data_IF_941746414148
#
_entry.id   IF_941746414148
#
_cell.length_a   1.000
_cell.length_b   1.000
_cell.length_c   1.000
_cell.angle_alpha   90.00
_cell.angle_beta   90.00
_cell.angle_gamma   90.00
#
_symmetry.space_group_name_H-M   'P 1'
#
loop_
_entity.id
_entity.type
_entity.pdbx_description
1 polymer ?
#
# COMPACT_ATOMS: atom_id res chain seq x y z
N UNK A 1 -26.60 3.84 51.64
CA UNK A 1 -26.76 3.22 50.47
C UNK A 1 -26.75 1.47 49.72
N UNK A 2 -27.79 1.52 49.32
CA UNK A 2 -27.96 -0.28 48.65
C UNK A 2 -26.80 -0.09 47.55
N UNK A 3 -26.07 -0.99 47.61
CA UNK A 3 -25.43 -1.16 46.15
C UNK A 3 -26.59 -1.94 45.56
N UNK A 4 -26.42 -1.32 44.37
CA UNK A 4 -28.27 -2.44 43.50
C UNK A 4 -27.40 -4.09 43.46
N UNK A 5 -28.40 -4.40 43.14
CA UNK A 5 -28.42 -5.60 42.86
C UNK A 5 -27.23 -6.21 41.74
N UNK A 6 -26.51 -7.23 41.80
CA UNK A 6 -25.75 -7.88 40.87
C UNK A 6 -25.68 -7.52 39.47
N UNK A 7 -27.22 -8.30 39.16
CA UNK A 7 -28.14 -8.20 37.90
C UNK A 7 -27.80 -6.81 37.30
N UNK A 8 -28.25 -5.70 38.23
CA UNK A 8 -28.27 -4.47 37.82
C UNK A 8 -26.80 -3.33 37.55
N UNK A 9 -25.55 -3.83 38.10
CA UNK A 9 -24.52 -3.67 37.90
C UNK A 9 -23.91 -4.17 36.54
N UNK A 10 -24.22 -5.30 36.29
CA UNK A 10 -24.13 -6.09 34.95
C UNK A 10 -24.20 -5.39 33.68
N UNK A 11 -26.11 -4.74 34.12
CA UNK A 11 -26.45 -4.57 32.64
C UNK A 11 -25.73 -2.88 32.58
N UNK A 12 -26.02 -2.33 34.03
CA UNK A 12 -25.04 -0.95 33.63
C UNK A 12 -23.66 -1.19 33.09
N UNK A 13 -22.67 -2.32 33.50
CA UNK A 13 -21.75 -2.42 32.59
C UNK A 13 -21.96 -2.73 31.11
N UNK A 14 -22.78 -2.96 31.05
CA UNK A 14 -23.20 -3.83 29.77
C UNK A 14 -23.73 -2.66 28.52
N UNK A 15 -24.31 -1.56 29.49
CA UNK A 15 -25.07 -0.46 29.00
C UNK A 15 -23.31 1.10 28.45
N UNK A 16 -22.92 0.44 29.35
CA UNK A 16 -21.47 1.49 29.16
C UNK A 16 -21.04 1.05 28.01
N UNK A 17 -20.57 -0.13 28.27
CA UNK A 17 -19.74 -1.32 27.31
C UNK A 17 -20.51 -0.82 25.66
N UNK A 18 -21.53 -0.91 25.57
CA UNK A 18 -22.38 -0.82 24.31
C UNK A 18 -22.31 0.58 23.71
N UNK A 19 -22.52 1.28 24.79
CA UNK A 19 -22.18 2.75 24.07
C UNK A 19 -20.62 2.89 23.90
N UNK A 20 -19.78 2.43 24.22
CA UNK A 20 -18.45 3.06 24.05
C UNK A 20 -17.74 2.16 23.28
N UNK A 21 -18.14 0.91 22.75
CA UNK A 21 -18.41 0.03 21.56
C UNK A 21 -18.99 1.06 20.49
N UNK A 22 -20.19 1.61 20.32
CA UNK A 22 -20.75 2.25 19.50
C UNK A 22 -19.73 3.49 18.85
N UNK A 23 -19.28 4.74 19.75
CA UNK A 23 -18.26 5.21 19.59
C UNK A 23 -17.32 4.85 19.33
N UNK A 24 -16.76 3.86 19.31
CA UNK A 24 -15.11 3.77 18.95
C UNK A 24 -15.01 2.36 17.63
N UNK A 25 -15.84 1.79 17.52
CA UNK A 25 -15.94 0.82 16.75
C UNK A 25 -16.01 1.33 15.14
N UNK A 26 -16.28 2.26 14.85
CA UNK A 26 -16.33 3.12 13.78
C UNK A 26 -14.90 3.64 13.58
N UNK A 27 -14.52 3.87 14.49
CA UNK A 27 -12.99 4.57 14.26
C UNK A 27 -11.89 3.44 13.97
N UNK A 28 -12.37 2.53 14.75
CA UNK A 28 -11.20 1.28 14.68
C UNK A 28 -11.17 0.40 13.28
N UNK A 29 -12.67 -0.01 13.12
CA UNK A 29 -12.78 0.23 11.53
C UNK A 29 -12.38 0.35 10.42
N UNK A 30 -12.55 2.10 10.41
CA UNK A 30 -11.84 2.58 9.25
C UNK A 30 -9.96 3.16 9.76
N UNK A 31 -9.49 2.65 10.45
CA UNK A 31 -8.20 2.54 11.02
C UNK A 31 -7.75 1.39 10.53
N UNK A 32 -8.24 0.27 10.62
CA UNK A 32 -8.30 -1.40 10.26
C UNK A 32 -8.12 -0.88 8.46
N UNK A 33 -9.21 -0.74 8.04
CA UNK A 33 -9.27 -0.82 6.32
C UNK A 33 -8.09 0.21 5.76
N UNK A 34 -7.96 1.49 6.73
CA UNK A 34 -6.99 2.18 5.63
C UNK A 34 -5.20 1.31 6.25
N UNK A 35 -5.25 0.56 7.13
CA UNK A 35 -3.84 -0.55 7.39
C UNK A 35 -4.06 -1.61 6.09
N UNK A 36 -5.39 -2.07 6.28
CA UNK A 36 -5.25 -3.25 5.39
C UNK A 36 -5.30 -2.85 3.46
N UNK A 37 -5.78 -1.29 3.32
CA UNK A 37 -5.14 -0.45 2.02
C UNK A 37 -4.27 -0.46 1.49
N UNK A 38 -3.25 0.04 2.32
CA UNK A 38 -1.86 0.21 2.26
C UNK A 38 -1.05 -0.71 2.37
N UNK A 39 -1.54 -2.12 2.97
CA UNK A 39 -0.66 -3.53 3.03
C UNK A 39 -1.04 -3.98 1.28
N UNK A 40 -2.16 -3.65 1.20
CA UNK A 40 -2.86 -4.09 -0.04
C UNK A 40 -1.85 -3.68 -1.05
N UNK A 41 -1.85 -2.47 -1.01
CA UNK A 41 -0.82 -1.06 -2.35
C UNK A 41 0.23 -1.15 -2.25
N UNK A 42 0.94 -1.53 -0.94
CA UNK A 42 2.39 -2.04 -1.20
C UNK A 42 2.81 -3.44 -1.51
N UNK A 43 2.14 -4.05 -1.76
CA UNK A 43 1.90 -5.39 -1.78
C UNK A 43 2.06 -5.19 -3.86
N UNK A 44 1.27 -4.83 -4.19
CA UNK A 44 0.83 -4.74 -5.94
C UNK A 44 2.02 -3.47 -6.20
N UNK A 45 2.27 -2.70 -5.78
CA UNK A 45 3.91 -1.97 -5.79
C UNK A 45 5.06 -2.60 -5.85
N UNK A 46 5.27 -2.97 -5.03
CA UNK A 46 6.43 -3.89 -5.05
C UNK A 46 6.36 -5.11 -6.09
N UNK A 47 5.21 -5.78 -6.29
CA UNK A 47 5.37 -6.79 -7.09
C UNK A 47 5.23 -6.32 -8.67
N UNK A 48 4.77 -5.23 -8.74
CA UNK A 48 4.88 -4.93 -10.28
C UNK A 48 6.50 -4.17 -10.84
N UNK A 49 7.26 -3.25 -9.71
CA UNK A 49 8.25 -3.12 -9.70
C UNK A 49 8.88 -4.59 -9.66
N UNK A 50 8.71 -5.17 -9.19
CA UNK A 50 9.81 -6.50 -9.31
C UNK A 50 9.63 -7.14 -11.03
N UNK A 51 8.37 -7.47 -11.21
CA UNK A 51 8.06 -7.76 -12.52
C UNK A 51 8.64 -6.51 -13.65
N UNK A 52 8.88 -5.57 -13.69
CA UNK A 52 9.26 -4.69 -14.29
C UNK A 52 10.90 -4.49 -14.79
N UNK A 53 11.95 -4.92 -13.11
CA UNK A 53 12.87 -5.20 -13.16
C UNK A 53 13.13 -6.34 -13.67
N UNK A 54 12.63 -7.62 -13.61
CA UNK A 54 12.90 -8.99 -14.15
C UNK A 54 12.85 -8.96 -15.43
N UNK A 55 11.94 -8.11 -16.53
CA UNK A 55 11.93 -8.09 -17.89
C UNK A 55 12.96 -7.05 -18.33
N UNK A 56 13.25 -6.03 -17.66
CA UNK A 56 14.49 -5.38 -17.91
C UNK A 56 15.46 -6.29 -17.79
N UNK A 57 16.18 -6.70 -16.78
CA UNK A 57 17.22 -7.65 -16.82
C UNK A 57 17.21 -9.17 -17.75
N UNK A 58 16.01 -9.82 -18.05
CA UNK A 58 16.03 -10.43 -19.34
C UNK A 58 16.01 -9.63 -20.87
N UNK A 59 15.83 -8.77 -20.56
CA UNK A 59 15.80 -7.84 -21.74
C UNK A 59 17.40 -7.05 -21.75
N UNK A 60 18.22 -6.69 -21.21
CA UNK A 60 19.97 -6.41 -21.05
C UNK A 60 20.17 -7.61 -21.45
N UNK A 61 19.57 -8.73 -21.01
CA UNK A 61 20.58 -9.86 -21.78
C UNK A 61 20.65 -10.25 -23.05
N UNK A 62 19.31 -10.23 -23.97
CA UNK A 62 18.94 -10.13 -25.46
C UNK A 62 19.13 -8.81 -26.58
N UNK A 63 18.93 -7.82 -26.03
CA UNK A 63 19.00 -6.55 -27.17
C UNK A 63 18.85 -5.28 -26.37
N UNK A 64 19.56 -4.26 -26.77
CA UNK A 64 18.90 -2.92 -26.10
C UNK A 64 17.42 -2.50 -26.23
N UNK A 65 16.67 -2.74 -25.66
CA UNK A 65 15.03 -2.55 -25.83
C UNK A 65 15.10 -1.26 -24.82
N UNK A 66 14.07 -0.46 -25.59
CA UNK A 66 14.14 0.61 -24.74
C UNK A 66 12.66 0.24 -23.72
N UNK A 67 12.95 0.33 -22.37
CA UNK A 67 12.31 0.52 -21.27
C UNK A 67 11.01 0.40 -20.85
N UNK A 68 10.35 1.83 -22.23
CA UNK A 68 9.19 2.17 -21.98
C UNK A 68 8.38 1.22 -22.90
N UNK A 69 9.05 0.67 -23.47
CA UNK A 69 7.78 -0.09 -24.40
C UNK A 69 7.80 -1.92 -23.61
N UNK A 70 8.18 -2.35 -22.53
CA UNK A 70 7.92 -3.35 -22.17
C UNK A 70 6.06 -3.10 -21.21
N UNK A 71 5.33 -4.09 -20.94
CA UNK A 71 4.19 -4.41 -21.08
C UNK A 71 4.11 -4.65 -19.49
N UNK A 72 4.67 -4.50 -18.62
CA UNK A 72 5.57 -4.48 -17.21
C UNK A 72 5.68 -2.87 -16.69
N UNK A 73 5.96 -1.79 -17.67
CA UNK A 73 5.82 -0.68 -17.60
C UNK A 73 4.87 0.30 -17.94
N UNK A 74 4.30 -0.21 -18.82
CA UNK A 74 2.90 0.55 -19.27
C UNK A 74 1.66 -0.18 -17.78
N UNK A 75 1.89 -1.74 -17.04
CA UNK A 75 0.89 -1.52 -16.49
C UNK A 75 1.30 -1.12 -15.26
N UNK A 76 2.35 -0.73 -14.86
CA UNK A 76 3.06 -0.11 -13.74
C UNK A 76 2.76 1.33 -13.10
N UNK A 77 3.14 1.99 -15.14
CA UNK A 77 2.36 3.25 -14.74
C UNK A 77 0.92 3.41 -14.99
N UNK A 78 0.35 2.98 -15.72
CA UNK A 78 -1.53 2.83 -14.90
C UNK A 78 -2.11 2.53 -13.90
N UNK A 79 -1.24 1.79 -13.24
CA UNK A 79 -1.58 1.53 -11.89
C UNK A 79 -1.48 2.81 -10.99
N UNK A 80 -0.31 3.73 -11.11
CA UNK A 80 0.54 4.74 -10.69
C UNK A 80 -0.65 5.86 -10.84
N UNK A 81 -0.97 5.79 -12.38
CA UNK A 81 -2.21 7.10 -12.46
C UNK A 81 -2.77 7.01 -11.78
N UNK A 82 -3.59 5.42 -12.01
CA UNK A 82 -5.02 5.57 -11.64
C UNK A 82 -4.92 5.25 -10.38
N UNK A 83 -3.93 5.32 -8.95
CA UNK A 83 -3.73 5.19 -7.38
C UNK A 83 -3.66 6.91 -7.33
N UNK A 84 -3.14 8.08 -8.17
CA UNK A 84 -3.76 9.68 -7.87
C UNK A 84 -4.86 9.72 -7.54
N UNK A 85 -5.82 8.70 -8.02
CA UNK A 85 -7.27 9.18 -7.96
C UNK A 85 -7.82 8.62 -7.18
N UNK A 86 -7.07 7.61 -6.47
CA UNK A 86 -7.92 6.63 -5.38
C UNK A 86 -7.29 6.62 -4.02
N UNK A 87 -6.06 7.29 -4.17
CA UNK A 87 -5.59 7.26 -2.86
C UNK A 87 -5.67 8.79 -2.44
N UNK A 88 -5.92 8.03 -0.52
CA UNK A 88 -6.68 9.20 0.62
C UNK A 88 -5.85 9.54 1.54
N UNK A 89 -5.19 8.36 1.90
CA UNK A 89 -3.87 8.81 3.05
C UNK A 89 -2.30 9.07 3.04
N UNK A 90 -2.20 9.81 3.35
CA UNK A 90 -0.62 10.39 3.47
C UNK A 90 0.43 9.35 3.13
N UNK A 91 -0.17 8.05 3.74
CA UNK A 91 1.05 7.09 3.82
C UNK A 91 0.96 6.63 2.46
N UNK A 92 -0.43 6.04 2.09
CA UNK A 92 -0.64 6.00 0.38
C UNK A 92 0.30 6.96 -0.08
N UNK A 93 -0.03 8.00 -0.41
CA UNK A 93 0.61 9.27 -1.33
C UNK A 93 2.10 9.08 -1.37
N UNK A 94 2.31 8.82 -0.41
CA UNK A 94 4.16 8.29 0.10
C UNK A 94 4.57 7.39 -0.69
N UNK A 95 4.49 6.22 -0.51
CA UNK A 95 4.55 5.03 -1.06
C UNK A 95 4.39 5.29 -2.81
N UNK A 96 3.39 5.53 -3.00
CA UNK A 96 3.48 6.27 -4.48
C UNK A 96 4.00 7.26 -5.03
N UNK A 97 4.35 8.11 -4.35
CA UNK A 97 5.70 9.05 -5.17
C UNK A 97 6.78 7.80 -4.73
N UNK A 98 7.42 7.43 -3.59
CA UNK A 98 8.59 6.60 -3.76
C UNK A 98 8.74 5.32 -5.05
N UNK A 99 7.31 4.82 -5.10
CA UNK A 99 7.33 4.16 -6.21
C UNK A 99 7.84 4.27 -7.75
N UNK A 100 7.12 5.70 -7.80
CA UNK A 100 7.08 6.19 -9.06
C UNK A 100 8.44 7.34 -9.22
N UNK A 101 8.89 6.99 -7.70
CA UNK A 101 10.60 8.07 -7.94
C UNK A 101 11.46 6.53 -8.58
N UNK A 102 11.23 5.77 -8.45
CA UNK A 102 11.74 4.06 -8.36
C UNK A 102 11.35 3.77 -10.13
N UNK A 103 10.36 3.91 -10.76
CA UNK A 103 9.61 3.49 -11.84
C UNK A 103 10.30 4.63 -12.72
N UNK A 104 10.18 6.11 -12.55
CA UNK A 104 11.10 6.56 -13.58
C UNK A 104 12.41 6.67 -13.82
N UNK A 105 13.28 5.76 -12.37
CA UNK A 105 14.58 5.16 -12.82
C UNK A 105 15.06 4.38 -13.54
N UNK A 106 13.88 3.50 -13.05
CA UNK A 106 13.75 2.40 -14.35
C UNK A 106 13.60 2.63 -16.00
N UNK A 107 13.15 3.27 -15.80
CA UNK A 107 12.73 3.73 -17.58
C UNK A 107 14.05 4.42 -17.82
N UNK A 108 15.46 5.00 -17.25
CA UNK A 108 16.63 5.94 -17.96
C UNK A 108 16.79 4.30 -18.42
N UNK A 109 17.44 4.97 -19.51
CA UNK A 109 18.74 3.28 -20.41
C UNK A 109 19.58 3.65 -19.35
N UNK A 110 20.32 2.42 -19.33
CA UNK A 110 21.04 1.93 -17.86
C UNK A 110 21.15 2.13 -16.90
N UNK A 111 19.94 1.72 -16.15
CA UNK A 111 19.26 2.02 -14.96
C UNK A 111 20.10 0.92 -14.31
N UNK A 112 20.75 1.11 -12.93
CA UNK A 112 21.22 -0.30 -12.15
C UNK A 112 20.40 -0.42 -11.26
N UNK A 113 19.75 -2.02 -12.18
CA UNK A 113 18.48 -2.52 -11.14
C UNK A 113 18.85 -2.98 -10.21
N UNK A 114 19.87 -3.51 -9.92
CA UNK A 114 20.60 -4.07 -8.62
C UNK A 114 20.73 -2.94 -7.57
N UNK A 115 21.07 -2.04 -7.82
CA UNK A 115 20.52 -0.88 -6.44
C UNK A 115 18.82 -0.73 -6.41
N UNK A 116 18.55 -0.29 -7.20
CA UNK A 116 17.26 0.16 -7.55
C UNK A 116 16.32 -1.46 -6.95
N UNK A 117 16.38 -2.39 -7.19
CA UNK A 117 16.16 -4.01 -6.38
C UNK A 117 16.38 -3.59 -4.94
N UNK A 118 17.02 -3.24 -4.27
CA UNK A 118 17.51 -2.81 -2.89
C UNK A 118 16.86 -1.48 -2.53
N UNK A 119 16.50 -0.75 -3.53
CA UNK A 119 15.94 0.35 -2.89
C UNK A 119 13.62 -0.34 -2.69
N UNK A 120 13.45 -1.10 -3.33
CA UNK A 120 12.44 -1.80 -3.73
C UNK A 120 12.14 -2.68 -2.54
N UNK A 121 13.54 -3.37 -1.87
CA UNK A 121 13.21 -4.44 -0.46
C UNK A 121 13.20 -3.29 0.60
N UNK A 122 13.30 -1.86 0.60
CA UNK A 122 13.09 -1.11 1.52
C UNK A 122 11.72 -0.41 1.62
N UNK A 123 11.16 -0.33 0.81
CA UNK A 123 9.42 0.16 0.27
C UNK A 123 9.25 -0.55 1.69
#
# INVERSE_FOLDING_TARGET
>A
MELGTLPEWFTACAEVLAVCTALFLPRYTAFRERRASYERMHRVLAGLLNELMRDLGDAEAGAGVDPSKLESAEELGLYLKASYFALSSPREIALRDEAEGIYRALLKPGADVAALRREVAAL
#
